data_IF_480271975323
#
_entry.id   IF_480271975323
#
_cell.length_a   1.000
_cell.length_b   1.000
_cell.length_c   1.000
_cell.angle_alpha   90.00
_cell.angle_beta   90.00
_cell.angle_gamma   90.00
#
_symmetry.space_group_name_H-M   'P 1'
#
loop_
_entity.id
_entity.type
_entity.pdbx_description
1 polymer ?
#
# COMPACT_ATOMS: atom_id res chain seq x y z
N UNK A 1 -19.16 13.76 6.61
CA UNK A 1 -19.38 13.10 5.05
C UNK A 1 -18.24 12.28 4.96
N UNK A 2 -18.65 10.74 4.97
CA UNK A 2 -17.34 9.82 4.41
C UNK A 2 -17.34 10.08 3.08
N UNK A 3 -16.53 9.98 2.22
CA UNK A 3 -16.35 9.80 0.95
C UNK A 3 -14.85 8.81 1.10
N UNK A 4 -15.40 7.92 0.08
CA UNK A 4 -14.24 7.19 -0.43
C UNK A 4 -13.20 7.27 -1.26
N UNK A 5 -12.32 7.15 -1.14
CA UNK A 5 -10.72 8.13 -1.81
C UNK A 5 -10.68 7.05 -2.67
N UNK A 6 -10.37 5.94 -2.43
CA UNK A 6 -9.71 4.85 -3.41
C UNK A 6 -10.60 3.42 -2.93
N UNK A 7 -10.52 2.73 -3.91
CA UNK A 7 -10.43 1.28 -3.83
C UNK A 7 -9.60 0.49 -3.75
N UNK A 8 -9.51 -0.58 -3.44
CA UNK A 8 -8.43 -1.45 -3.25
C UNK A 8 -8.50 -2.79 -3.31
N UNK A 9 -7.92 -3.52 -4.58
CA UNK A 9 -8.73 -5.17 -4.54
C UNK A 9 -7.05 -6.04 -5.02
N UNK A 10 -6.89 -6.92 -4.53
CA UNK A 10 -6.03 -7.61 -4.57
C UNK A 10 -5.75 -8.41 -6.01
N UNK A 11 -7.27 -8.15 -6.56
CA UNK A 11 -7.34 -8.67 -8.19
C UNK A 11 -7.54 -7.84 -9.47
N UNK A 12 -6.57 -7.69 -10.19
CA UNK A 12 -7.20 -7.24 -11.59
C UNK A 12 -8.34 -6.86 -12.00
N UNK A 13 -8.69 -8.35 -12.51
CA UNK A 13 -10.08 -8.35 -12.93
C UNK A 13 -10.93 -7.82 -11.97
N UNK A 14 -10.96 -7.49 -10.38
CA UNK A 14 -12.42 -6.66 -9.56
C UNK A 14 -12.21 -5.45 -10.20
N UNK A 15 -10.86 -4.98 -10.15
CA UNK A 15 -10.52 -3.47 -10.35
C UNK A 15 -11.08 -3.16 -11.78
N UNK A 16 -10.92 -3.98 -12.69
CA UNK A 16 -11.42 -4.01 -14.11
C UNK A 16 -12.82 -3.89 -13.91
N UNK A 17 -13.66 -4.34 -13.21
CA UNK A 17 -15.08 -4.19 -13.52
C UNK A 17 -15.09 -3.34 -12.49
N UNK A 18 -14.68 -2.43 -11.47
CA UNK A 18 -15.04 -1.42 -10.52
C UNK A 18 -15.09 -0.36 -11.57
N UNK A 19 -13.62 -0.28 -12.73
CA UNK A 19 -13.46 0.66 -13.44
C UNK A 19 -14.49 0.97 -14.61
N UNK A 20 -15.07 -0.44 -15.10
CA UNK A 20 -16.06 -0.73 -16.10
C UNK A 20 -17.09 -0.31 -15.46
N UNK A 21 -17.51 0.24 -14.02
CA UNK A 21 -18.68 0.37 -13.59
C UNK A 21 -19.12 1.69 -13.90
N UNK A 22 -18.39 2.67 -14.38
CA UNK A 22 -18.02 4.08 -14.48
C UNK A 22 -17.48 5.01 -12.76
N UNK A 23 -16.90 4.24 -12.25
CA UNK A 23 -15.63 4.69 -10.97
C UNK A 23 -14.27 5.63 -11.47
N UNK A 24 -14.52 6.65 -11.40
CA UNK A 24 -13.25 7.60 -12.05
C UNK A 24 -12.03 8.12 -10.68
N UNK A 25 -12.49 7.53 -9.50
CA UNK A 25 -11.47 7.87 -8.90
C UNK A 25 -10.24 6.84 -8.34
N UNK A 26 -9.43 6.92 -7.60
CA UNK A 26 -8.24 6.14 -7.47
C UNK A 26 -8.84 4.52 -6.78
N UNK A 27 -8.17 3.55 -7.78
CA UNK A 27 -7.99 2.32 -7.80
C UNK A 27 -6.35 1.87 -7.47
N UNK A 28 -6.34 0.64 -6.55
CA UNK A 28 -5.11 0.33 -6.38
C UNK A 28 -5.06 -0.90 -6.10
N UNK A 29 -3.90 -1.85 -7.01
CA UNK A 29 -3.50 -2.98 -6.68
C UNK A 29 -2.91 -3.50 -5.41
N UNK A 30 -3.61 -4.25 -4.33
CA UNK A 30 -3.12 -4.98 -2.89
C UNK A 30 -1.77 -5.80 -3.43
N UNK A 31 -1.20 -6.34 -4.24
CA UNK A 31 -0.33 -7.14 -4.43
C UNK A 31 0.69 -6.33 -5.28
N UNK A 32 1.75 -7.26 -5.72
CA UNK A 32 3.40 -6.87 -7.24
C UNK A 32 2.11 -7.48 -8.30
N UNK A 33 2.05 -7.00 -9.28
CA UNK A 33 1.68 -7.15 -10.92
C UNK A 33 3.02 -8.73 -10.95
N UNK A 34 2.39 -9.28 -11.65
CA UNK A 34 2.66 -9.97 -12.66
C UNK A 34 3.41 -9.38 -14.37
N UNK A 35 4.46 -9.75 -14.72
CA UNK A 35 4.99 -9.10 -16.02
C UNK A 35 4.27 -8.87 -16.73
N UNK A 36 3.05 -9.98 -17.01
CA UNK A 36 2.08 -9.96 -18.07
C UNK A 36 0.97 -9.29 -17.44
N UNK A 37 0.91 -8.78 -16.77
CA UNK A 37 -0.20 -7.72 -16.06
C UNK A 37 -0.09 -6.42 -16.54
N UNK A 38 1.47 -5.96 -16.70
CA UNK A 38 1.81 -4.48 -16.26
C UNK A 38 1.57 -3.52 -16.93
N UNK A 39 0.92 -3.97 -18.82
CA UNK A 39 -0.02 -2.79 -19.19
C UNK A 39 -1.39 -2.60 -18.72
N UNK A 40 -1.92 -3.45 -18.13
CA UNK A 40 -3.29 -3.56 -17.66
C UNK A 40 -3.62 -3.06 -16.23
N UNK A 41 -2.29 -3.18 -15.11
CA UNK A 41 -1.74 -2.54 -14.22
C UNK A 41 -1.99 -1.10 -14.63
N UNK A 42 -0.64 -0.24 -15.17
CA UNK A 42 -0.64 0.81 -15.72
C UNK A 42 -2.60 1.55 -16.15
N UNK A 43 -2.91 0.76 -16.78
CA UNK A 43 -4.60 1.38 -17.38
C UNK A 43 -5.62 1.28 -16.22
N UNK A 44 -5.42 0.39 -15.49
CA UNK A 44 -6.84 0.02 -14.39
C UNK A 44 -6.55 0.77 -13.09
N UNK A 45 -5.33 0.57 -12.69
CA UNK A 45 -4.97 0.62 -11.42
C UNK A 45 -4.10 1.63 -11.44
N UNK A 46 -4.58 2.84 -10.44
CA UNK A 46 -3.80 4.12 -10.14
C UNK A 46 -2.63 4.03 -9.47
N UNK A 47 -2.46 2.97 -8.40
CA UNK A 47 -1.40 2.61 -7.59
C UNK A 47 -1.26 1.20 -7.58
N UNK A 48 0.19 0.87 -6.97
CA UNK A 48 0.13 -1.11 -6.84
C UNK A 48 1.22 -0.79 -5.83
N UNK A 49 1.26 -2.20 -4.98
CA UNK A 49 2.32 -2.13 -3.95
C UNK A 49 3.25 -3.18 -4.60
N UNK A 50 4.79 -2.92 -3.93
CA UNK A 50 5.50 -3.34 -4.88
C UNK A 50 6.97 -3.64 -4.26
N UNK A 51 7.76 -4.59 -4.20
CA UNK A 51 9.31 -4.95 -3.96
C UNK A 51 10.43 -5.11 -4.29
N UNK A 52 10.04 -5.07 -5.68
CA UNK A 52 11.38 -5.54 -6.89
C UNK A 52 11.44 -4.27 -7.86
N UNK A 53 12.83 -3.75 -7.82
CA UNK A 53 12.90 -2.44 -8.65
C UNK A 53 12.96 -2.76 -10.05
N UNK A 54 13.16 -4.13 -10.48
CA UNK A 54 13.11 -3.91 -12.00
C UNK A 54 11.39 -4.00 -12.54
N UNK A 55 10.55 -4.35 -11.52
CA UNK A 55 8.86 -4.54 -11.79
C UNK A 55 8.70 -2.78 -11.65
N UNK A 56 9.12 -1.79 -10.83
CA UNK A 56 9.22 -0.46 -10.50
C UNK A 56 9.10 0.03 -12.02
N UNK A 57 10.51 -0.31 -12.20
CA UNK A 57 11.17 0.14 -13.64
C UNK A 57 10.41 -0.15 -15.07
N UNK A 58 10.02 -0.85 -15.05
CA UNK A 58 9.09 -1.63 -16.18
C UNK A 58 7.51 -0.98 -16.20
N UNK A 59 6.99 -0.87 -14.94
CA UNK A 59 6.03 -0.25 -14.58
C UNK A 59 5.94 1.62 -15.12
N UNK A 60 7.31 2.03 -14.36
CA UNK A 60 7.64 3.19 -14.93
C UNK A 60 7.57 3.50 -16.63
N UNK A 61 8.47 3.03 -17.41
CA UNK A 61 8.24 2.75 -18.95
C UNK A 61 7.32 2.80 -19.26
N UNK A 62 6.39 1.97 -19.09
CA UNK A 62 4.79 1.67 -19.69
C UNK A 62 4.02 3.01 -19.25
N UNK A 63 4.02 3.19 -17.58
CA UNK A 63 3.62 4.61 -17.78
C UNK A 63 3.58 5.75 -17.98
N UNK A 64 5.10 6.08 -18.65
CA UNK A 64 5.23 7.38 -18.95
C UNK A 64 5.77 7.27 -20.82
N UNK A 65 5.13 5.99 -21.03
CA UNK A 65 4.42 5.62 -22.39
C UNK A 65 3.03 6.21 -22.85
N UNK A 66 2.24 5.65 -21.51
CA UNK A 66 0.60 6.17 -21.57
C UNK A 66 0.58 7.43 -21.27
N UNK A 67 1.54 8.29 -20.84
CA UNK A 67 1.14 9.61 -20.65
C UNK A 67 0.71 9.46 -18.98
N UNK A 68 0.90 8.53 -17.98
CA UNK A 68 0.35 8.51 -16.89
C UNK A 68 1.75 8.65 -15.59
N UNK A 69 1.59 8.75 -14.59
CA UNK A 69 2.03 8.54 -13.33
C UNK A 69 1.43 7.56 -12.79
N UNK A 70 2.05 6.12 -12.50
CA UNK A 70 1.80 5.04 -11.94
C UNK A 70 2.21 5.37 -10.27
N UNK A 71 1.78 5.58 -9.06
CA UNK A 71 1.66 5.43 -8.18
C UNK A 71 2.24 4.20 -7.04
N UNK A 72 3.33 4.50 -6.54
CA UNK A 72 3.79 2.84 -5.88
C UNK A 72 3.94 3.05 -4.50
N UNK A 73 3.74 2.32 -3.54
CA UNK A 73 3.87 2.35 -2.17
C UNK A 73 5.14 1.09 -1.93
N UNK A 74 6.01 1.15 -1.77
CA UNK A 74 7.28 0.29 -0.87
C UNK A 74 7.24 -0.74 -0.14
N UNK A 75 7.09 -1.94 -0.45
CA UNK A 75 6.61 -3.07 0.51
C UNK A 75 8.35 -3.19 0.88
N UNK A 76 8.65 -3.15 2.42
CA UNK A 76 9.76 -3.32 3.50
C UNK A 76 9.28 -4.74 4.72
N UNK A 77 10.32 -5.52 4.44
CA UNK A 77 10.33 -6.83 5.08
C UNK A 77 10.54 -6.37 6.80
N UNK A 78 9.99 -6.42 7.18
CA UNK A 78 9.73 -6.09 9.17
C UNK A 78 10.07 -7.19 10.05
N UNK A 79 10.80 -8.36 9.59
CA UNK A 79 10.95 -9.78 10.21
C UNK A 79 10.57 -10.76 9.73
N UNK A 80 9.45 -11.03 8.63
CA UNK A 80 9.04 -11.82 8.03
C UNK A 80 9.81 -12.60 7.36
N UNK A 81 10.52 -12.20 6.66
CA UNK A 81 11.27 -12.59 5.51
C UNK A 81 10.66 -13.60 4.16
N UNK A 82 9.77 -12.90 3.76
CA UNK A 82 8.43 -13.26 2.67
C UNK A 82 8.25 -12.63 1.51
N UNK A 83 7.92 -10.95 2.23
CA UNK A 83 7.76 -9.90 0.95
C UNK A 83 8.36 -8.71 1.37
N UNK A 84 8.95 -8.09 0.79
CA UNK A 84 9.45 -6.56 0.92
C UNK A 84 10.89 -6.74 0.69
N UNK A 85 11.05 -5.72 0.67
CA UNK A 85 13.01 -5.24 1.01
C UNK A 85 13.32 -5.07 2.16
N UNK A 86 14.39 -5.28 2.39
CA UNK A 86 15.59 -5.31 3.44
C UNK A 86 15.23 -3.79 4.08
N UNK A 87 15.50 -3.36 5.37
CA UNK A 87 15.73 -2.06 5.36
C UNK A 87 17.04 -1.48 5.18
N UNK A 88 17.89 -2.39 5.04
CA UNK A 88 19.40 -1.81 4.58
C UNK A 88 19.17 -1.31 2.91
N UNK A 89 18.72 -1.93 2.36
CA UNK A 89 18.75 -1.68 0.73
C UNK A 89 17.45 -0.50 0.42
N UNK A 90 16.73 0.26 1.82
CA UNK A 90 15.83 0.94 1.75
C UNK A 90 16.04 2.03 0.95
N UNK A 91 16.78 2.83 1.02
CA UNK A 91 17.45 3.91 0.60
C UNK A 91 18.15 4.26 -0.84
N UNK A 92 18.67 2.96 -1.44
CA UNK A 92 19.33 2.41 -2.69
C UNK A 92 18.07 2.62 -3.61
N UNK A 93 16.73 1.75 -3.17
CA UNK A 93 15.76 1.36 -3.98
C UNK A 93 14.86 2.73 -3.91
N UNK A 94 14.71 3.65 -3.08
CA UNK A 94 14.23 4.80 -2.61
C UNK A 94 14.49 6.09 -3.75
N UNK A 95 15.99 6.02 -3.35
CA UNK A 95 16.70 6.67 -4.59
C UNK A 95 16.34 6.15 -5.98
N UNK A 96 16.59 5.09 -6.26
CA UNK A 96 16.66 4.40 -7.87
C UNK A 96 14.47 5.02 -8.47
N UNK A 97 14.01 4.79 -7.21
CA UNK A 97 12.37 5.11 -7.62
C UNK A 97 12.16 6.36 -7.68
N UNK A 98 13.02 7.27 -7.02
CA UNK A 98 12.97 8.77 -7.34
C UNK A 98 13.65 9.51 -8.65
N UNK A 99 14.19 8.54 -9.26
CA UNK A 99 14.59 8.89 -10.95
C UNK A 99 13.65 8.60 -11.99
N UNK A 100 12.69 8.03 -11.28
CA UNK A 100 11.82 7.23 -12.16
C UNK A 100 10.41 8.00 -13.10
N UNK A 101 10.60 8.77 -13.62
CA UNK A 101 9.57 9.48 -14.45
C UNK A 101 8.10 9.24 -14.56
N UNK A 102 7.89 8.21 -14.75
CA UNK A 102 6.56 7.36 -14.67
C UNK A 102 6.01 6.51 -13.54
N UNK A 103 6.68 7.15 -12.13
CA UNK A 103 6.63 6.28 -11.07
C UNK A 103 6.17 7.94 -9.99
N UNK A 104 5.34 7.75 -9.45
CA UNK A 104 4.58 8.97 -8.00
C UNK A 104 5.24 7.70 -6.60
N UNK A 105 6.43 8.18 -6.24
CA UNK A 105 6.36 7.86 -4.82
C UNK A 105 5.67 8.18 -3.74
N UNK A 106 4.63 7.40 -3.48
CA UNK A 106 3.77 7.59 -2.42
C UNK A 106 4.26 6.94 -0.98
N UNK A 107 4.97 5.76 -0.67
CA UNK A 107 4.72 5.23 0.28
C UNK A 107 5.75 4.22 0.72
N UNK A 108 5.55 3.96 2.57
CA UNK A 108 6.26 2.84 3.09
C UNK A 108 5.05 1.55 2.71
N UNK A 109 5.11 0.48 2.96
CA UNK A 109 4.27 -0.36 3.29
C UNK A 109 4.98 -1.70 3.93
N UNK A 110 4.38 -2.49 4.66
CA UNK A 110 4.81 -4.04 5.64
C UNK A 110 3.89 -4.97 5.28
N UNK A 111 3.61 -6.05 5.36
CA UNK A 111 2.80 -7.72 5.10
C UNK A 111 2.72 -8.07 6.49
N UNK A 112 2.58 -7.46 7.68
CA UNK A 112 2.60 -8.35 9.29
C UNK A 112 1.31 -9.14 9.10
N UNK A 113 1.47 -10.10 9.70
CA UNK A 113 0.30 -10.97 9.84
C UNK A 113 -0.48 -11.35 8.88
N UNK A 114 -0.03 -11.58 7.84
CA UNK A 114 -1.22 -12.18 6.80
C UNK A 114 -1.09 -13.74 6.84
N UNK A 115 -0.34 -14.54 7.21
CA UNK A 115 -0.48 -16.08 7.07
C UNK A 115 0.56 -17.01 8.12
N UNK A 116 1.69 -16.37 8.75
CA UNK A 116 2.35 -17.30 9.93
C UNK A 116 3.39 -16.98 10.49
N UNK A 117 3.27 -16.11 11.49
CA UNK A 117 3.87 -15.98 12.83
C UNK A 117 4.61 -14.65 13.66
N UNK A 118 4.27 -13.32 12.54
CA UNK A 118 4.69 -12.42 13.28
C UNK A 118 3.63 -11.38 13.68
N UNK A 119 3.06 -11.13 14.88
CA UNK A 119 2.10 -10.76 15.05
C UNK A 119 2.82 -8.72 15.03
N UNK A 120 1.55 -8.06 14.70
CA UNK A 120 2.34 -6.53 14.36
C UNK A 120 2.50 -5.97 16.13
N UNK A 121 3.72 -5.30 16.20
CA UNK A 121 3.69 -4.97 17.62
C UNK A 121 4.24 -3.77 17.22
N UNK A 122 4.06 -2.56 18.73
CA UNK A 122 4.36 -0.91 18.76
C UNK A 122 5.81 -0.93 18.24
N UNK A 123 6.82 -2.07 18.33
CA UNK A 123 7.73 -1.36 17.87
C UNK A 123 8.20 -1.57 16.41
N UNK A 124 7.47 -2.67 15.56
CA UNK A 124 7.75 -2.97 14.25
C UNK A 124 6.62 -2.03 13.09
N UNK A 125 5.56 -1.23 14.14
CA UNK A 125 4.91 -0.62 13.79
C UNK A 125 5.60 1.43 13.65
N UNK A 126 6.30 0.80 14.80
CA UNK A 126 6.64 2.65 15.47
C UNK A 126 8.18 2.56 14.49
N UNK A 127 9.03 1.33 13.82
CA UNK A 127 9.91 1.26 13.43
C UNK A 127 9.62 1.89 11.65
N UNK A 128 8.28 0.92 11.17
CA UNK A 128 7.90 1.71 9.98
C UNK A 128 7.63 3.40 10.10
N UNK A 129 7.38 4.10 10.83
CA UNK A 129 6.92 5.25 10.89
C UNK A 129 8.67 6.33 11.05
N UNK A 130 9.14 5.30 11.91
CA UNK A 130 10.45 6.09 12.25
C UNK A 130 11.09 6.19 10.80
N UNK A 131 11.51 5.14 9.98
CA UNK A 131 11.91 5.26 8.71
C UNK A 131 11.10 5.96 7.47
N UNK A 132 9.75 5.83 7.59
CA UNK A 132 9.30 7.04 6.82
C UNK A 132 9.72 8.48 7.18
N UNK A 133 10.02 8.95 8.29
CA UNK A 133 11.00 9.92 8.79
C UNK A 133 12.12 10.56 8.21
N UNK A 134 12.63 9.62 8.60
CA UNK A 134 14.05 9.28 7.95
C UNK A 134 14.14 9.18 6.37
N UNK A 135 13.43 8.92 5.30
CA UNK A 135 13.58 9.13 4.13
C UNK A 135 12.91 10.54 3.80
N UNK A 136 12.14 11.01 4.61
CA UNK A 136 11.57 12.46 4.39
C UNK A 136 12.66 13.48 4.64
N UNK A 137 13.36 13.10 5.60
CA UNK A 137 14.43 13.89 6.30
C UNK A 137 15.78 13.57 5.28
N UNK A 138 15.73 12.76 4.60
CA UNK A 138 17.07 12.06 3.85
C UNK A 138 17.14 12.82 2.43
N UNK A 139 15.95 12.41 2.08
CA UNK A 139 15.80 12.82 0.49
C UNK A 139 15.37 14.41 0.05
N UNK A 140 14.60 14.79 1.26
CA UNK A 140 14.05 15.70 1.48
C UNK A 140 12.71 15.94 0.18
N UNK A 141 11.89 14.66 0.55
CA UNK A 141 10.71 14.39 0.06
C UNK A 141 9.06 14.05 0.94
N UNK A 142 8.37 13.86 0.60
CA UNK A 142 7.31 14.23 2.25
C UNK A 142 6.59 12.62 1.34
N UNK A 143 6.08 12.01 2.42
CA UNK A 143 5.73 10.33 2.01
C UNK A 143 4.68 10.22 3.18
N UNK A 144 3.39 10.45 1.91
CA UNK A 144 2.21 10.23 1.77
C UNK A 144 1.17 9.53 2.73
N UNK A 145 1.39 8.56 2.43
CA UNK A 145 1.73 6.91 3.17
C UNK A 145 2.33 6.11 3.78
N UNK A 146 1.50 5.44 4.75
CA UNK A 146 2.88 4.72 5.72
C UNK A 146 1.26 3.34 5.95
N UNK A 147 1.53 2.45 5.07
CA UNK A 147 0.82 0.89 5.10
C UNK A 147 0.98 0.27 5.87
N UNK A 148 0.28 -0.25 7.43
CA UNK A 148 0.44 -1.35 8.13
C UNK A 148 -0.40 -2.12 8.19
N UNK A 149 -0.12 -3.57 7.98
CA UNK A 149 -1.17 -4.64 7.93
C UNK A 149 -1.82 -4.67 9.57
N UNK A 150 -3.75 -4.19 9.70
CA UNK A 150 -4.33 -4.66 11.00
C UNK A 150 -4.71 -3.73 11.37
N UNK A 151 -6.08 -3.33 11.40
CA UNK A 151 -7.30 -2.65 12.18
C UNK A 151 -6.60 -2.44 13.72
N UNK A 152 -6.82 -2.94 14.39
CA UNK A 152 -6.37 -3.61 15.61
C UNK A 152 -4.99 -3.20 16.70
N UNK A 153 -3.93 -3.00 15.53
CA UNK A 153 -3.05 -2.18 16.36
C UNK A 153 -2.30 -0.73 15.94
N UNK A 154 -2.94 -0.52 15.29
CA UNK A 154 -2.81 1.29 14.75
C UNK A 154 -3.42 2.49 15.67
N UNK A 155 -4.81 1.42 15.92
CA UNK A 155 -5.35 2.72 16.89
C UNK A 155 -4.96 2.60 18.37
N UNK A 156 -4.48 1.14 19.21
CA UNK A 156 -3.69 1.40 20.84
C UNK A 156 -2.33 2.04 20.40
N UNK A 157 -1.91 2.32 19.39
CA UNK A 157 -0.35 2.22 19.40
C UNK A 157 0.02 4.00 18.69
N UNK A 158 -0.80 4.55 17.74
CA UNK A 158 -0.29 5.87 17.16
C UNK A 158 -1.16 6.76 17.00
N UNK A 159 -1.67 7.65 18.02
CA UNK A 159 -2.86 8.30 18.25
C UNK A 159 -2.64 9.60 17.90
N UNK A 160 -1.47 9.94 17.09
CA UNK A 160 -0.88 11.53 16.47
C UNK A 160 -0.46 11.77 15.71
N UNK A 161 0.12 10.49 14.72
CA UNK A 161 0.33 10.93 13.31
C UNK A 161 -0.92 10.79 12.37
N UNK A 162 -0.66 12.04 11.54
CA UNK A 162 -1.59 12.45 10.36
C UNK A 162 -1.45 11.64 9.17
N UNK A 163 -1.36 10.16 8.85
CA UNK A 163 -0.71 9.34 8.21
C UNK A 163 -1.90 8.55 7.65
N UNK A 164 -2.06 8.35 6.33
CA UNK A 164 -3.15 7.94 5.80
C UNK A 164 -3.37 6.52 5.86
N UNK A 165 -3.63 5.60 6.60
CA UNK A 165 -3.55 4.13 6.58
C UNK A 165 -4.26 3.51 6.52
N UNK A 166 -3.69 2.85 4.84
CA UNK A 166 -3.97 2.05 4.34
C UNK A 166 -4.10 0.64 4.85
N UNK A 167 -4.95 0.16 5.49
CA UNK A 167 -5.39 -1.21 6.07
C UNK A 167 -6.00 -2.04 4.92
N UNK A 168 -4.94 -3.37 5.09
CA UNK A 168 -5.21 -4.22 3.88
C UNK A 168 -6.13 -5.17 4.76
N UNK A 169 -7.44 -5.75 4.15
CA UNK A 169 -8.05 -6.31 4.96
C UNK A 169 -7.50 -7.74 4.92
N UNK A 170 -6.74 -8.91 5.53
CA UNK A 170 -6.85 -10.12 5.33
C UNK A 170 -7.86 -10.93 4.29
N UNK A 171 -7.18 -11.41 3.28
CA UNK A 171 -7.86 -12.30 2.29
C UNK A 171 -8.52 -13.85 3.63
N UNK A 172 -9.98 -13.34 4.14
CA UNK A 172 -10.64 -14.11 4.90
C UNK A 172 -10.89 -15.11 3.44
N UNK A 173 -9.89 -16.06 3.17
CA UNK A 173 -10.60 -17.46 2.82
C UNK A 173 -10.81 -18.19 3.66
N UNK A 174 -11.06 -18.10 5.32
CA UNK A 174 -11.44 -18.82 6.36
C UNK A 174 -12.74 -17.99 6.94
N UNK A 175 -13.59 -18.64 6.95
CA UNK A 175 -15.12 -17.65 7.23
C UNK A 175 -15.34 -17.78 8.94
N UNK A 176 -14.16 -16.99 9.51
CA UNK A 176 -14.27 -16.63 10.19
C UNK A 176 -13.72 -14.86 10.83
N UNK A 177 -14.56 -13.87 10.63
CA UNK A 177 -14.73 -12.97 11.49
C UNK A 177 -16.10 -12.86 12.08
N UNK A 178 -15.67 -13.03 13.26
CA UNK A 178 -17.31 -12.33 14.11
C UNK A 178 -17.81 -11.06 14.04
N UNK A 179 -18.64 -10.54 14.06
CA UNK A 179 -19.24 -9.41 14.06
C UNK A 179 -18.68 -8.55 15.05
N UNK A 180 -17.90 -8.08 15.47
CA UNK A 180 -17.01 -7.50 16.66
C UNK A 180 -17.32 -6.37 16.07
N UNK A 181 -18.22 -5.38 16.37
CA UNK A 181 -17.97 -4.01 16.08
C UNK A 181 -16.59 -3.29 16.08
N UNK A 182 -16.77 -2.41 14.78
CA UNK A 182 -15.37 -1.73 14.63
C UNK A 182 -15.74 -0.28 15.66
N UNK A 183 -15.16 -0.14 16.31
CA UNK A 183 -14.61 0.80 17.48
C UNK A 183 -14.81 2.32 16.87
N UNK A 184 -15.52 3.38 16.99
CA UNK A 184 -15.50 4.61 16.54
C UNK A 184 -14.00 5.12 16.61
N UNK A 185 -13.66 5.06 15.34
CA UNK A 185 -12.58 5.84 14.86
C UNK A 185 -12.44 6.89 15.50
N UNK A 186 -11.21 7.78 16.14
CA UNK A 186 -11.12 8.92 16.14
C UNK A 186 -11.33 10.11 15.26
N UNK A 187 -11.98 10.72 15.44
CA UNK A 187 -12.59 11.64 13.78
C UNK A 187 -10.83 12.27 13.58
N UNK A 188 -10.41 11.75 12.26
CA UNK A 188 -9.38 12.63 11.92
C UNK A 188 -8.40 11.54 10.82
N UNK A 189 -8.88 10.05 10.92
CA UNK A 189 -9.10 8.66 10.04
C UNK A 189 -9.70 9.21 8.94
N UNK A 190 -9.31 9.60 7.42
CA UNK A 190 -10.40 9.15 6.17
C UNK A 190 -10.75 8.20 5.72
N UNK A 191 -11.70 7.61 5.54
CA UNK A 191 -12.03 6.20 5.54
C UNK A 191 -11.90 5.24 4.00
N UNK A 192 -11.41 4.17 4.75
CA UNK A 192 -11.19 3.37 3.01
C UNK A 192 -12.09 2.46 3.31
N UNK A 193 -12.80 2.08 1.71
CA UNK A 193 -13.50 0.86 1.69
C UNK A 193 -13.24 -0.26 0.60
N UNK A 194 -13.37 -1.63 1.25
CA UNK A 194 -13.02 -2.25 0.82
C UNK A 194 -14.05 -3.28 0.13
N UNK A 195 -14.21 -3.45 -1.01
CA UNK A 195 -15.21 -4.51 -1.81
C UNK A 195 -14.47 -6.12 -1.35
N UNK A 196 -14.97 -6.80 -0.35
CA UNK A 196 -14.90 -8.56 -0.51
C UNK A 196 -15.81 -9.02 -1.44
N UNK A 197 -15.68 -8.96 -2.78
CA UNK A 197 -16.56 -9.97 -3.28
C UNK A 197 -16.62 -11.16 -3.39
N UNK A 198 -17.00 -11.70 -2.92
CA UNK A 198 -17.59 -13.02 -2.45
C UNK A 198 -17.17 -14.09 -3.78
#
# INVERSE_FOLDING_TARGET
KGGVKYIADSRLDNLKKIRMSGYDKELMLLRMPMKSEFEEVVDIADMSLNSELDTIKELSDIAKYRNKLHKIILMIDLGELREGILIKDLKDYVKQILELDGIEFLGIGTNLACFSGVLPTYKNMKELVDLKYELEDFFNIKIPIVSGVNPFIFTSCLPRANIALLIIPLLTNFGILPKASLPNLPLGIEGFSFNSII
#
